data_IF_988591901306
#
_entry.id   IF_988591901306
#
_cell.length_a   1.000
_cell.length_b   1.000
_cell.length_c   1.000
_cell.angle_alpha   90.00
_cell.angle_beta   90.00
_cell.angle_gamma   90.00
#
_symmetry.space_group_name_H-M   'P 1'
#
loop_
_entity.id
_entity.type
_entity.pdbx_description
1 polymer ?
#
# COMPACT_ATOMS: atom_id res chain seq x y z
N UNK A 1 -0.02 -31.90 16.80
CA UNK A 1 -1.17 -33.12 16.66
C UNK A 1 -2.04 -32.71 15.25
N UNK A 2 -1.63 -33.54 13.78
CA UNK A 2 -2.28 -33.18 12.78
C UNK A 2 -3.85 -33.45 12.40
N UNK A 3 -4.64 -33.31 12.60
CA UNK A 3 -5.94 -33.16 12.48
C UNK A 3 -6.82 -33.51 10.63
N UNK A 4 -5.86 -34.53 10.57
CA UNK A 4 -6.50 -35.05 9.18
C UNK A 4 -8.03 -35.72 9.56
N UNK A 5 -8.44 -34.78 9.16
CA UNK A 5 -10.15 -35.38 9.47
C UNK A 5 -11.36 -34.61 8.65
N UNK A 6 -11.14 -33.31 7.74
CA UNK A 6 -11.82 -32.59 7.20
C UNK A 6 -12.08 -32.74 5.52
N UNK A 7 -10.82 -33.28 5.16
CA UNK A 7 -10.64 -33.62 3.54
C UNK A 7 -11.23 -35.07 3.41
N UNK A 8 -11.21 -35.72 4.52
CA UNK A 8 -12.18 -37.28 4.17
C UNK A 8 -13.69 -37.15 4.36
N UNK A 9 -14.49 -36.60 5.36
CA UNK A 9 -15.94 -36.31 5.38
C UNK A 9 -16.48 -35.52 4.14
N UNK A 10 -15.41 -34.19 3.68
CA UNK A 10 -15.68 -33.62 2.48
C UNK A 10 -16.31 -34.33 1.12
N UNK A 11 -15.28 -35.76 0.88
CA UNK A 11 -14.96 -36.58 -0.31
C UNK A 11 -16.29 -37.16 -0.09
N UNK A 12 -16.57 -37.81 1.47
CA UNK A 12 -17.50 -39.16 1.93
C UNK A 12 -18.61 -38.29 1.30
N UNK A 13 -19.35 -37.10 2.03
CA UNK A 13 -20.41 -36.45 1.86
C UNK A 13 -20.79 -36.59 0.24
N UNK A 14 -19.89 -35.60 -0.45
CA UNK A 14 -20.07 -35.50 -1.93
C UNK A 14 -20.12 -37.03 -2.91
N UNK A 15 -19.43 -37.87 -1.95
CA UNK A 15 -19.83 -39.60 -3.20
C UNK A 15 -21.16 -39.90 -2.90
N UNK A 16 -21.35 -39.85 -1.26
CA UNK A 16 -23.44 -39.84 -0.97
C UNK A 16 -23.87 -39.24 -1.88
N UNK A 17 -23.59 -38.17 -2.13
CA UNK A 17 -24.70 -37.16 -3.12
C UNK A 17 -24.64 -37.93 -4.21
N UNK A 18 -23.58 -38.11 -4.82
CA UNK A 18 -23.13 -38.47 -6.19
C UNK A 18 -23.95 -39.98 -6.53
N UNK A 19 -23.50 -40.73 -5.21
CA UNK A 19 -24.35 -42.04 -5.17
C UNK A 19 -25.80 -42.08 -5.17
N UNK A 20 -26.40 -41.41 -4.49
CA UNK A 20 -27.60 -41.00 -4.29
C UNK A 20 -28.51 -40.48 -5.87
N UNK A 21 -27.53 -39.66 -6.26
CA UNK A 21 -27.57 -38.82 -7.75
C UNK A 21 -27.62 -40.34 -8.50
N UNK A 22 -26.78 -40.91 -8.43
CA UNK A 22 -26.78 -41.98 -9.71
C UNK A 22 -27.61 -43.39 -9.67
N UNK A 23 -27.90 -43.60 -8.79
CA UNK A 23 -29.06 -44.70 -8.46
C UNK A 23 -30.16 -43.98 -8.67
N UNK A 24 -30.41 -42.64 -8.27
CA UNK A 24 -31.81 -42.03 -9.04
C UNK A 24 -31.87 -42.07 -10.22
N UNK A 25 -31.07 -41.91 -11.59
CA UNK A 25 -30.36 -41.72 -12.50
C UNK A 25 -31.06 -43.56 -13.16
N UNK A 26 -30.11 -44.54 -12.60
CA UNK A 26 -30.28 -46.01 -13.36
C UNK A 26 -32.02 -46.34 -12.37
N UNK A 27 -33.03 -46.23 -11.92
CA UNK A 27 -33.92 -46.73 -10.76
C UNK A 27 -35.18 -46.37 -11.54
N UNK A 28 -35.44 -45.58 -12.47
CA UNK A 28 -36.66 -45.45 -12.82
C UNK A 28 -37.33 -44.60 -11.91
N UNK A 29 -38.07 -43.22 -12.05
CA UNK A 29 -39.21 -42.64 -11.20
C UNK A 29 -40.02 -43.14 -10.49
N UNK A 30 -39.60 -43.43 -9.46
CA UNK A 30 -41.09 -43.43 -8.42
C UNK A 30 -40.73 -42.34 -7.23
N UNK A 31 -41.94 -41.32 -7.59
CA UNK A 31 -41.91 -40.13 -6.94
C UNK A 31 -41.68 -40.14 -5.05
N UNK A 32 -41.77 -41.33 -4.60
CA UNK A 32 -40.99 -41.94 -3.19
C UNK A 32 -39.98 -41.91 -3.77
N UNK A 33 -39.36 -42.23 -4.06
CA UNK A 33 -37.38 -42.13 -4.10
C UNK A 33 -37.23 -40.86 -4.50
N UNK A 34 -37.46 -40.03 -5.20
CA UNK A 34 -36.70 -38.56 -5.12
C UNK A 34 -37.03 -37.56 -3.71
N UNK A 35 -38.34 -38.05 -3.11
CA UNK A 35 -38.81 -37.41 -1.79
C UNK A 35 -37.52 -38.11 -0.90
N UNK A 36 -37.20 -39.28 -0.88
CA UNK A 36 -36.45 -39.81 -0.17
C UNK A 36 -34.74 -39.35 -0.23
N UNK A 37 -34.45 -39.15 -1.61
CA UNK A 37 -33.25 -38.57 -2.07
C UNK A 37 -33.33 -37.12 -1.58
N UNK A 38 -34.42 -36.42 -1.76
CA UNK A 38 -33.99 -35.47 -1.60
C UNK A 38 -33.99 -34.88 0.16
N UNK A 39 -34.84 -35.68 0.89
CA UNK A 39 -34.62 -35.68 2.51
C UNK A 39 -33.34 -36.84 3.05
N UNK A 40 -32.90 -37.51 2.33
CA UNK A 40 -31.26 -37.66 2.62
C UNK A 40 -30.54 -36.39 2.16
N UNK A 41 -30.26 -35.98 1.31
CA UNK A 41 -29.73 -34.88 0.96
C UNK A 41 -29.81 -33.80 1.11
N UNK A 42 -30.75 -33.38 2.32
CA UNK A 42 -30.95 -32.59 2.56
C UNK A 42 -30.48 -32.41 4.44
N UNK A 43 -30.49 -33.92 4.99
CA UNK A 43 -30.16 -33.96 6.45
C UNK A 43 -28.60 -34.13 6.26
N UNK A 44 -27.86 -34.35 5.41
CA UNK A 44 -26.63 -34.69 5.34
C UNK A 44 -26.04 -33.24 5.19
N UNK A 45 -26.85 -32.53 3.80
CA UNK A 45 -26.15 -31.10 3.90
C UNK A 45 -26.79 -29.88 5.67
N UNK A 46 -27.58 -30.43 5.76
CA UNK A 46 -28.02 -29.60 7.39
C UNK A 46 -26.57 -29.80 8.51
N UNK A 47 -26.65 -31.52 8.53
CA UNK A 47 -25.26 -32.14 9.25
C UNK A 47 -23.63 -31.38 9.29
N UNK A 48 -23.65 -31.36 7.58
CA UNK A 48 -22.28 -31.04 7.38
C UNK A 48 -22.73 -29.46 7.84
N UNK A 49 -23.45 -28.40 6.99
CA UNK A 49 -23.69 -27.13 7.68
C UNK A 49 -23.53 -27.21 8.83
N UNK A 50 -24.19 -27.82 9.58
CA UNK A 50 -23.84 -27.77 11.18
C UNK A 50 -22.61 -27.76 12.23
N UNK A 51 -21.88 -28.99 11.15
CA UNK A 51 -20.43 -29.29 11.25
C UNK A 51 -19.80 -27.97 11.30
N UNK A 52 -19.61 -27.58 9.73
CA UNK A 52 -18.95 -25.81 9.04
C UNK A 52 -18.99 -24.52 10.47
N UNK A 53 -20.32 -24.66 11.11
CA UNK A 53 -20.89 -23.89 11.87
C UNK A 53 -20.54 -24.21 13.20
N UNK A 54 -19.74 -25.28 13.90
CA UNK A 54 -19.72 -25.59 15.24
C UNK A 54 -18.48 -24.41 15.61
N UNK A 55 -19.35 -23.38 16.28
CA UNK A 55 -18.02 -22.68 17.16
C UNK A 55 -17.74 -23.60 18.49
N UNK A 56 -16.52 -22.87 18.82
CA UNK A 56 -15.91 -22.91 20.01
C UNK A 56 -15.76 -21.71 20.75
N UNK A 57 -15.59 -21.72 22.00
CA UNK A 57 -15.17 -20.88 23.18
C UNK A 57 -14.20 -20.02 22.73
N UNK A 58 -13.42 -19.78 21.91
CA UNK A 58 -12.45 -19.08 21.69
C UNK A 58 -12.71 -18.47 19.60
N UNK A 59 -14.06 -18.88 19.17
CA UNK A 59 -13.92 -18.44 18.30
C UNK A 59 -14.29 -17.22 17.92
N UNK A 60 -14.74 -16.34 19.17
CA UNK A 60 -15.37 -14.92 19.16
C UNK A 60 -13.55 -14.06 18.85
N UNK A 61 -12.59 -14.61 19.47
CA UNK A 61 -11.59 -14.32 19.62
C UNK A 61 -10.55 -14.61 18.02
N UNK A 62 -10.77 -15.21 17.36
CA UNK A 62 -10.15 -15.49 15.97
C UNK A 62 -10.79 -14.49 14.86
N UNK A 63 -10.24 -14.46 14.12
CA UNK A 63 -10.19 -13.27 13.16
C UNK A 63 -9.05 -14.00 11.92
N UNK A 64 -10.01 -13.74 10.96
CA UNK A 64 -8.90 -14.30 9.52
C UNK A 64 -8.49 -12.69 9.03
N UNK A 65 -7.35 -12.81 8.62
CA UNK A 65 -6.76 -11.55 7.96
C UNK A 65 -6.46 -11.86 6.41
N UNK A 66 -7.61 -11.49 5.02
CA UNK A 66 -7.02 -11.92 4.05
C UNK A 66 -6.25 -11.19 3.08
N UNK A 67 -4.90 -10.81 2.72
CA UNK A 67 -4.31 -10.45 1.21
C UNK A 67 -4.72 -11.33 0.07
N UNK A 68 -5.41 -11.16 -1.04
CA UNK A 68 -4.82 -12.16 -2.42
C UNK A 68 -3.70 -11.06 -3.15
N UNK A 69 -2.68 -10.74 -2.06
CA UNK A 69 -1.50 -10.31 -2.76
C UNK A 69 -0.33 -10.61 -1.35
N UNK A 70 1.05 -9.85 -1.63
CA UNK A 70 2.24 -9.92 -1.16
C UNK A 70 1.87 -9.20 0.47
N UNK A 71 2.07 -9.96 1.27
CA UNK A 71 1.55 -10.00 2.96
C UNK A 71 2.61 -8.47 3.00
N UNK A 72 4.15 -8.88 2.56
CA UNK A 72 5.25 -8.30 2.86
C UNK A 72 5.07 -6.48 1.89
N UNK A 73 4.04 -6.80 1.10
CA UNK A 73 4.04 -5.08 0.20
C UNK A 73 2.70 -4.43 0.75
N UNK A 74 1.88 -5.15 2.08
CA UNK A 74 0.94 -4.61 2.62
C UNK A 74 0.54 -4.43 3.91
N UNK A 75 1.26 -3.09 4.13
CA UNK A 75 1.41 -2.79 5.16
C UNK A 75 0.51 -1.86 6.21
N UNK A 76 -0.50 -2.35 5.73
CA UNK A 76 -2.08 -1.67 6.07
C UNK A 76 -2.53 -2.63 6.89
N UNK A 77 -2.77 -3.96 5.93
CA UNK A 77 -3.09 -5.48 6.28
C UNK A 77 -2.03 -5.27 7.80
N UNK A 78 -0.49 -5.49 7.35
CA UNK A 78 0.28 -5.73 8.72
C UNK A 78 -0.46 -5.32 9.94
N UNK A 79 -0.44 -3.98 9.80
CA UNK A 79 -1.44 -2.98 10.98
C UNK A 79 -2.08 -3.61 11.52
N UNK A 80 -3.33 -3.97 10.50
CA UNK A 80 -4.71 -3.78 11.24
C UNK A 80 -4.19 -5.85 11.75
N UNK A 81 -3.37 -6.97 10.85
CA UNK A 81 -3.18 -7.83 12.09
C UNK A 81 -2.77 -7.92 13.74
N UNK A 82 -1.26 -6.66 13.30
CA UNK A 82 -0.84 -6.33 14.43
C UNK A 82 -1.37 -5.85 15.56
N UNK A 83 -2.91 -5.03 15.41
CA UNK A 83 -3.68 -4.15 15.73
C UNK A 83 -4.26 -5.09 16.73
N UNK A 84 -5.46 -6.16 15.87
CA UNK A 84 -6.11 -7.12 16.50
C UNK A 84 -5.59 -7.88 17.45
N UNK A 85 -4.23 -8.04 17.54
CA UNK A 85 -3.04 -9.24 18.15
C UNK A 85 -3.14 -8.44 19.40
N UNK A 86 -2.92 -7.28 19.39
CA UNK A 86 -2.38 -6.32 20.58
C UNK A 86 -3.58 -6.47 21.05
N UNK A 87 -5.39 -6.40 20.88
CA UNK A 87 -6.25 -6.66 21.47
C UNK A 87 -6.70 -8.03 21.73
N UNK A 88 -5.81 -8.91 21.76
CA UNK A 88 -6.49 -10.36 22.11
C UNK A 88 -6.71 -11.24 21.61
N UNK A 89 -7.34 -10.75 19.99
CA UNK A 89 -7.83 -11.84 19.04
C UNK A 89 -6.24 -12.39 18.49
N UNK A 90 -6.78 -13.49 18.04
CA UNK A 90 -5.74 -15.04 17.64
C UNK A 90 -6.23 -14.73 16.26
N UNK A 91 -5.14 -14.04 15.20
CA UNK A 91 -4.98 -13.67 14.03
C UNK A 91 -4.49 -14.69 13.30
N UNK A 92 -5.40 -14.99 11.98
CA UNK A 92 -4.97 -16.40 10.77
C UNK A 92 -4.93 -15.27 9.86
N UNK A 93 -3.47 -14.85 9.35
CA UNK A 93 -2.69 -14.10 8.31
C UNK A 93 -2.57 -14.19 7.03
N UNK A 94 -3.60 -14.90 6.18
CA UNK A 94 -3.68 -15.33 4.55
C UNK A 94 -2.89 -14.54 3.69
N UNK A 95 -2.23 -14.94 2.71
CA UNK A 95 -1.52 -13.96 1.55
C UNK A 95 -0.21 -14.65 1.34
N UNK A 96 0.44 -14.42 0.21
CA UNK A 96 1.65 -14.56 -0.52
C UNK A 96 3.16 -14.28 0.14
N UNK A 97 3.81 -15.26 0.47
CA UNK A 97 4.99 -14.95 1.28
C UNK A 97 6.27 -14.74 0.46
N UNK A 98 6.26 -13.88 -0.81
CA UNK A 98 7.22 -13.49 -1.58
C UNK A 98 8.47 -12.36 -0.80
N UNK A 99 7.71 -11.64 -0.12
CA UNK A 99 8.87 -10.49 0.28
C UNK A 99 8.68 -11.15 1.79
N UNK A 100 10.01 -10.48 3.00
CA UNK A 100 9.48 -10.63 4.14
C UNK A 100 8.81 -10.01 5.28
N UNK A 101 7.46 -10.15 5.92
CA UNK A 101 6.64 -9.63 6.77
C UNK A 101 7.42 -8.29 7.84
N UNK A 102 6.86 -7.07 8.03
CA UNK A 102 7.62 -6.95 9.35
C UNK A 102 8.06 -7.26 10.47
N UNK A 103 8.92 -7.39 10.96
CA UNK A 103 9.52 -7.86 12.14
C UNK A 103 8.48 -8.47 13.39
N UNK A 104 7.66 -7.30 13.89
CA UNK A 104 6.58 -7.36 14.49
C UNK A 104 5.89 -8.29 14.41
N UNK A 105 5.25 -8.67 12.84
CA UNK A 105 4.54 -9.49 12.20
C UNK A 105 4.74 -10.72 12.87
N UNK A 106 5.83 -11.02 12.33
CA UNK A 106 6.75 -11.93 12.74
C UNK A 106 6.84 -12.88 13.96
N UNK A 107 6.86 -11.98 15.26
CA UNK A 107 7.57 -11.92 16.55
C UNK A 107 5.97 -12.07 17.42
N UNK A 108 5.06 -11.83 16.26
CA UNK A 108 4.04 -12.14 17.45
C UNK A 108 3.10 -13.21 17.61
N UNK A 109 2.91 -14.02 18.88
CA UNK A 109 2.34 -15.26 19.23
C UNK A 109 1.25 -15.20 18.49
N UNK A 110 0.41 -14.45 18.62
CA UNK A 110 -1.17 -14.54 18.21
C UNK A 110 -1.14 -14.21 16.73
N UNK A 111 -0.08 -14.17 16.30
CA UNK A 111 -0.67 -13.83 14.73
C UNK A 111 -0.12 -15.26 13.81
N UNK A 112 -0.73 -15.98 13.47
CA UNK A 112 -0.38 -17.07 12.27
C UNK A 112 -0.59 -16.69 10.96
N UNK A 113 0.53 -16.99 10.02
CA UNK A 113 0.68 -16.64 8.69
C UNK A 113 0.05 -18.05 8.21
N UNK A 114 -0.60 -17.56 6.81
CA UNK A 114 -0.67 -18.91 6.06
C UNK A 114 -0.65 -18.74 4.62
N UNK A 115 0.49 -19.24 4.49
CA UNK A 115 0.87 -18.79 2.65
C UNK A 115 -0.54 -19.36 1.62
N UNK A 116 -0.56 -18.57 0.93
CA UNK A 116 -1.40 -18.83 -0.55
C UNK A 116 -0.06 -18.98 -1.51
N UNK A 117 -0.69 -19.68 -2.83
CA UNK A 117 0.73 -19.91 -4.16
C UNK A 117 0.09 -18.61 -4.44
N UNK A 118 1.20 -17.94 -5.41
CA UNK A 118 0.33 -17.26 -6.28
C UNK A 118 -0.19 -17.94 -8.16
N UNK A 119 -1.35 -17.47 -8.67
CA UNK A 119 -1.63 -18.47 -9.46
C UNK A 119 -1.54 -17.66 -10.65
N UNK A 120 -0.54 -18.71 -11.54
CA UNK A 120 0.17 -17.45 -12.97
C UNK A 120 -0.98 -18.26 -13.90
N UNK A 121 -1.95 -18.94 -13.63
CA UNK A 121 -2.75 -19.58 -15.48
C UNK A 121 -1.91 -20.72 -16.25
N UNK A 122 -2.96 -20.92 -16.96
CA UNK A 122 -2.18 -21.99 -18.17
C UNK A 122 -1.73 -20.92 -18.62
N UNK A 123 -0.10 -20.75 -19.28
CA UNK A 123 0.63 -20.02 -19.82
C UNK A 123 0.45 -19.83 -21.46
N UNK A 124 -0.20 -21.22 -22.00
CA UNK A 124 -0.14 -21.59 -23.59
C UNK A 124 -1.45 -21.49 -24.05
N UNK A 125 -1.52 -20.67 -24.84
CA UNK A 125 -3.11 -20.57 -25.38
C UNK A 125 -3.36 -18.78 -25.66
N UNK A 126 -4.85 -18.79 -25.55
CA UNK A 126 -5.20 -17.11 -25.42
C UNK A 126 -5.38 -16.93 -24.16
N UNK A 127 -4.89 -15.41 -24.23
CA UNK A 127 -4.51 -14.56 -22.81
C UNK A 127 -6.02 -14.73 -22.10
N UNK A 128 -7.26 -14.95 -22.68
CA UNK A 128 -8.87 -15.21 -21.96
C UNK A 128 -8.43 -16.58 -21.24
N UNK A 129 -7.97 -17.69 -21.84
CA UNK A 129 -8.09 -19.11 -21.31
C UNK A 129 -6.87 -18.63 -19.91
N UNK A 130 -6.00 -18.26 -20.10
CA UNK A 130 -4.94 -18.20 -18.40
C UNK A 130 -5.84 -17.14 -17.67
N UNK A 131 -6.64 -15.94 -18.36
CA UNK A 131 -7.00 -15.57 -16.89
C UNK A 131 -8.62 -15.78 -16.41
N UNK A 132 -9.06 -16.89 -17.15
CA UNK A 132 -10.17 -17.61 -16.40
C UNK A 132 -9.26 -18.69 -15.77
N UNK A 133 -8.38 -19.75 -16.28
CA UNK A 133 -8.06 -20.63 -14.95
C UNK A 133 -7.64 -19.95 -14.28
N UNK A 134 -6.39 -19.01 -14.14
CA UNK A 134 -6.51 -18.59 -12.95
C UNK A 134 -7.12 -17.69 -12.29
N UNK A 135 -8.69 -17.15 -12.44
CA UNK A 135 -9.70 -16.78 -11.73
C UNK A 135 -9.95 -18.61 -11.07
N UNK A 136 -10.37 -18.90 -11.80
CA UNK A 136 -11.15 -20.19 -11.21
C UNK A 136 -9.77 -21.29 -10.02
N UNK A 137 -8.58 -21.85 -10.66
CA UNK A 137 -7.63 -22.05 -9.90
C UNK A 137 -7.67 -21.46 -8.55
N UNK A 138 -7.43 -20.22 -8.08
CA UNK A 138 -7.23 -18.99 -7.29
C UNK A 138 -9.00 -19.14 -6.02
N UNK A 139 -9.96 -19.37 -7.36
CA UNK A 139 -11.15 -19.68 -6.70
C UNK A 139 -10.84 -21.25 -5.43
N UNK A 140 -10.49 -22.09 -6.02
CA UNK A 140 -10.33 -23.20 -5.55
C UNK A 140 -9.57 -23.01 -4.49
N UNK A 141 -8.24 -22.28 -4.28
CA UNK A 141 -7.27 -22.45 -3.85
C UNK A 141 -7.87 -21.93 -2.03
N UNK A 142 -7.96 -20.23 -2.34
CA UNK A 142 -8.78 -19.60 -1.47
C UNK A 142 -10.07 -20.57 -0.61
N UNK A 143 -10.74 -20.89 -1.14
CA UNK A 143 -12.08 -21.77 -0.97
C UNK A 143 -11.30 -23.18 0.20
N UNK A 144 -10.16 -23.61 -0.30
CA UNK A 144 -9.57 -24.68 0.02
C UNK A 144 -9.12 -24.55 1.54
N UNK A 145 -8.47 -23.35 1.19
CA UNK A 145 -7.76 -22.69 2.12
C UNK A 145 -8.44 -21.70 3.23
N UNK A 146 -9.51 -21.27 3.07
CA UNK A 146 -10.67 -20.30 3.96
C UNK A 146 -11.70 -21.84 4.74
N UNK A 147 -11.93 -23.23 4.07
CA UNK A 147 -12.80 -24.10 4.73
C UNK A 147 -11.70 -25.03 5.85
N UNK A 148 -10.08 -25.01 5.32
CA UNK A 148 -9.46 -25.26 6.38
C UNK A 148 -8.99 -25.44 7.71
N UNK A 149 -8.77 -23.68 7.50
CA UNK A 149 -9.01 -23.37 8.84
C UNK A 149 -9.84 -23.10 9.76
N UNK A 150 -9.50 -22.53 11.19
CA UNK A 150 -10.13 -22.94 11.86
C UNK A 150 -11.68 -21.64 11.86
N UNK A 151 -13.06 -22.18 12.89
CA UNK A 151 -13.91 -21.05 12.37
C UNK A 151 -13.57 -19.57 12.99
N UNK A 152 -13.64 -18.62 12.12
CA UNK A 152 -13.56 -17.22 12.42
C UNK A 152 -14.42 -16.38 13.23
N UNK A 153 -14.47 -15.50 13.80
CA UNK A 153 -15.45 -14.79 13.98
C UNK A 153 -15.79 -13.58 12.81
N UNK A 154 -14.46 -13.16 12.76
CA UNK A 154 -14.60 -12.18 11.14
C UNK A 154 -13.47 -12.24 10.25
N UNK A 155 -13.83 -12.42 9.24
CA UNK A 155 -12.94 -11.82 8.11
C UNK A 155 -12.81 -10.54 7.47
N UNK A 156 -11.86 -10.24 7.54
CA UNK A 156 -11.29 -8.99 7.04
C UNK A 156 -10.63 -9.14 5.59
N UNK A 157 -10.91 -8.32 4.86
CA UNK A 157 -10.41 -8.62 3.23
C UNK A 157 -9.67 -7.50 2.46
N UNK A 158 -8.65 -7.17 2.38
CA UNK A 158 -7.93 -6.09 1.53
C UNK A 158 -9.28 -6.08 -0.10
N UNK A 159 -9.64 -5.30 -0.26
CA UNK A 159 -9.89 -4.69 -1.65
C UNK A 159 -8.85 -3.31 -1.98
N UNK A 160 -7.64 -3.53 -3.17
CA UNK A 160 -8.04 -4.73 -4.18
C UNK A 160 -6.67 -5.79 -4.04
N UNK A 161 -6.60 -6.61 -4.67
CA UNK A 161 -7.73 -7.20 -5.43
C UNK A 161 -8.82 -7.74 -4.99
N UNK A 162 -9.73 -7.63 -5.19
CA UNK A 162 -10.78 -8.36 -4.68
C UNK A 162 -11.55 -9.34 -5.81
N UNK A 163 -11.30 -9.33 -6.96
CA UNK A 163 -11.77 -10.61 -7.69
C UNK A 163 -10.50 -12.30 -7.60
N UNK A 164 -10.78 -13.00 -7.02
CA UNK A 164 -12.13 -14.08 -7.10
C UNK A 164 -12.45 -13.41 -5.27
N UNK A 165 -11.27 -12.90 -4.27
CA UNK A 165 -11.60 -13.04 -2.92
C UNK A 165 -12.83 -12.20 -2.64
N UNK A 166 -13.63 -11.11 -2.72
CA UNK A 166 -14.91 -11.07 -2.15
C UNK A 166 -15.88 -12.17 -2.29
N UNK A 167 -16.17 -12.81 -3.19
CA UNK A 167 -16.93 -14.20 -3.56
C UNK A 167 -16.74 -14.98 -2.35
N UNK A 168 -15.74 -15.55 -2.94
CA UNK A 168 -15.10 -16.43 -1.92
C UNK A 168 -15.35 -16.39 -0.63
N UNK A 169 -14.74 -14.95 0.07
CA UNK A 169 -14.77 -14.82 0.86
C UNK A 169 -16.02 -14.82 1.96
N UNK A 170 -17.44 -14.36 1.19
CA UNK A 170 -18.80 -13.89 1.33
C UNK A 170 -18.92 -15.18 1.73
N UNK A 171 -19.11 -16.25 1.02
CA UNK A 171 -19.55 -17.57 0.71
C UNK A 171 -18.77 -18.44 1.76
N UNK A 172 -18.04 -18.07 1.76
CA UNK A 172 -17.19 -19.34 3.40
C UNK A 172 -17.94 -18.56 4.43
N UNK A 173 -18.35 -17.22 4.45
CA UNK A 173 -18.66 -16.52 5.73
C UNK A 173 -20.42 -16.85 6.10
N UNK A 174 -20.65 -16.96 4.99
CA UNK A 174 -22.23 -17.83 4.47
C UNK A 174 -22.17 -19.11 5.32
N UNK A 175 -21.41 -19.65 5.04
CA UNK A 175 -21.29 -21.40 5.09
C UNK A 175 -20.71 -21.36 6.84
N UNK A 176 -19.77 -20.87 6.84
CA UNK A 176 -19.48 -20.87 8.47
C UNK A 176 -20.40 -20.13 9.85
N UNK A 177 -20.96 -18.74 9.49
CA UNK A 177 -22.01 -18.04 10.12
C UNK A 177 -20.48 -17.17 10.75
N UNK A 178 -19.93 -16.23 9.63
CA UNK A 178 -18.80 -15.78 10.23
C UNK A 178 -18.86 -14.01 9.39
N UNK A 179 -18.50 -13.14 10.16
CA UNK A 179 -18.72 -11.69 9.45
C UNK A 179 -18.28 -11.16 8.97
N UNK A 180 -18.57 -11.42 7.26
CA UNK A 180 -17.25 -10.54 6.76
C UNK A 180 -17.07 -8.87 6.61
N UNK A 181 -16.18 -8.73 6.21
CA UNK A 181 -15.43 -6.94 6.39
C UNK A 181 -14.48 -7.23 5.37
N UNK A 182 -14.76 -5.91 4.65
CA UNK A 182 -14.10 -5.25 3.45
C UNK A 182 -13.30 -4.19 3.97
N UNK A 183 -12.30 -4.11 3.45
CA UNK A 183 -11.34 -3.01 4.03
C UNK A 183 -11.08 -2.28 2.34
N UNK A 184 -11.66 -1.18 1.80
CA UNK A 184 -11.41 -0.62 0.68
C UNK A 184 -10.42 0.49 0.74
N UNK A 185 -9.45 -0.20 -0.16
CA UNK A 185 -7.98 0.78 -0.58
C UNK A 185 -8.09 1.67 -1.92
N UNK A 186 -8.72 0.90 -3.08
CA UNK A 186 -9.08 1.24 -4.11
C UNK A 186 -10.21 0.67 -4.95
N UNK A 187 -10.44 1.08 -5.48
CA UNK A 187 -11.25 0.08 -6.76
C UNK A 187 -11.02 -0.92 -7.79
N UNK A 188 -10.84 -2.17 -7.71
CA UNK A 188 -9.75 -2.82 -9.01
C UNK A 188 -10.03 -3.19 -10.31
N UNK A 189 -11.20 -2.65 -10.46
CA UNK A 189 -11.52 -2.12 -11.87
C UNK A 189 -11.10 -0.95 -12.13
N UNK A 190 -10.79 0.01 -11.56
CA UNK A 190 -9.90 1.35 -11.87
C UNK A 190 -8.47 1.32 -11.46
N UNK A 191 -7.80 0.43 -11.14
CA UNK A 191 -6.13 -0.33 -11.42
C UNK A 191 -6.22 -0.74 -12.68
N UNK A 192 -7.02 -1.67 -13.07
CA UNK A 192 -7.17 -2.46 -14.29
C UNK A 192 -7.78 -1.78 -15.53
N UNK A 193 -7.83 -0.43 -15.02
CA UNK A 193 -8.43 0.30 -16.55
C UNK A 193 -7.05 1.36 -16.96
N UNK A 194 -6.31 1.20 -16.03
CA UNK A 194 -4.57 2.21 -16.33
C UNK A 194 -4.24 0.98 -17.56
N UNK A 195 -3.52 0.02 -17.26
CA UNK A 195 -3.34 -1.01 -18.31
C UNK A 195 -4.13 -1.11 -19.38
N UNK A 196 -5.57 -1.37 -19.50
CA UNK A 196 -6.53 -2.30 -20.78
C UNK A 196 -7.19 -0.71 -21.05
N UNK A 197 -7.63 0.15 -20.36
CA UNK A 197 -8.30 1.39 -20.77
C UNK A 197 -9.97 1.40 -20.03
N UNK A 198 -10.57 2.36 -19.68
CA UNK A 198 -11.67 2.45 -19.37
C UNK A 198 -12.68 1.52 -19.72
N UNK A 199 -12.87 1.31 -21.19
CA UNK A 199 -13.86 1.02 -21.93
C UNK A 199 -13.67 -0.35 -22.51
N UNK A 200 -12.49 -0.95 -21.78
CA UNK A 200 -12.06 -2.43 -21.87
C UNK A 200 -13.42 -3.50 -21.20
N UNK A 201 -13.83 -4.84 -21.74
CA UNK A 201 -14.82 -5.47 -21.53
C UNK A 201 -14.72 -6.32 -20.34
N UNK A 202 -13.23 -6.46 -20.01
CA UNK A 202 -12.78 -6.99 -18.57
C UNK A 202 -12.57 -5.74 -17.66
N UNK A 203 -12.86 -4.59 -18.06
CA UNK A 203 -12.44 -3.56 -16.77
C UNK A 203 -14.19 -3.79 -16.12
N UNK A 204 -15.27 -3.40 -17.68
CA UNK A 204 -16.69 -3.28 -17.13
C UNK A 204 -17.11 -4.66 -16.16
N UNK A 205 -16.63 -5.69 -16.45
CA UNK A 205 -16.75 -6.88 -15.64
C UNK A 205 -16.38 -6.99 -14.56
N UNK A 206 -15.27 -6.71 -14.17
CA UNK A 206 -14.87 -6.16 -12.57
C UNK A 206 -15.18 -5.17 -11.97
N UNK A 207 -15.44 -3.96 -12.50
CA UNK A 207 -16.63 -3.08 -12.32
C UNK A 207 -18.20 -3.88 -11.52
N UNK A 208 -18.53 -4.54 -12.87
CA UNK A 208 -19.68 -5.17 -12.21
C UNK A 208 -19.30 -6.25 -11.14
N UNK A 209 -18.54 -6.83 -11.09
CA UNK A 209 -18.41 -8.09 -9.56
C UNK A 209 -18.38 -7.31 -8.78
N UNK A 210 -17.56 -6.39 -8.79
CA UNK A 210 -17.03 -5.60 -7.37
C UNK A 210 -18.51 -4.89 -6.83
N UNK A 211 -19.34 -4.21 -7.76
CA UNK A 211 -20.42 -3.65 -7.71
C UNK A 211 -21.63 -4.88 -7.56
N UNK A 212 -21.52 -5.98 -7.89
CA UNK A 212 -22.74 -7.28 -6.73
C UNK A 212 -22.25 -7.15 -5.56
N UNK A 213 -21.08 -8.65 -6.00
CA UNK A 213 -20.30 -8.43 -4.85
C UNK A 213 -20.08 -7.58 -3.25
N UNK A 214 -19.56 -6.59 -3.22
CA UNK A 214 -19.16 -5.36 -2.39
C UNK A 214 -20.40 -5.51 -1.67
N UNK A 215 -21.65 -4.68 -1.65
CA UNK A 215 -22.78 -5.02 -0.92
C UNK A 215 -22.76 -5.89 -0.17
N UNK A 216 -22.69 -7.27 -0.41
CA UNK A 216 -22.47 -8.60 0.12
C UNK A 216 -21.93 -8.69 1.71
N UNK A 217 -21.12 -7.75 1.94
CA UNK A 217 -20.05 -7.57 2.91
C UNK A 217 -21.07 -7.34 4.17
N UNK A 218 -20.78 -7.80 5.62
CA UNK A 218 -21.46 -7.01 7.07
C UNK A 218 -21.31 -5.94 7.05
N UNK A 219 -19.94 -5.48 7.00
CA UNK A 219 -18.91 -4.22 7.54
C UNK A 219 -17.91 -3.81 6.48
N UNK A 220 -18.07 -2.72 6.11
CA UNK A 220 -16.70 -2.10 5.14
C UNK A 220 -16.31 -0.94 5.59
N UNK A 221 -14.74 -0.72 5.39
CA UNK A 221 -13.74 0.12 5.92
C UNK A 221 -13.02 0.54 4.75
N UNK A 222 -12.49 1.80 4.90
CA UNK A 222 -12.31 2.80 3.63
C UNK A 222 -11.48 3.41 4.18
N UNK A 223 -10.39 4.08 2.94
CA UNK A 223 -9.55 4.79 3.16
C UNK A 223 -9.76 6.41 3.30
N UNK A 224 -10.40 6.66 2.56
CA UNK A 224 -11.06 8.32 3.14
C UNK A 224 -13.00 8.55 3.09
N UNK A 225 -12.99 10.01 3.20
CA UNK A 225 -14.09 10.25 3.78
C UNK A 225 -15.41 10.08 1.86
N UNK A 226 -14.26 10.75 1.34
CA UNK A 226 -14.57 10.54 -0.58
C UNK A 226 -15.22 9.43 -0.68
N UNK A 227 -14.18 8.56 -0.47
CA UNK A 227 -14.38 7.28 -0.64
C UNK A 227 -15.97 6.50 -0.12
N UNK A 228 -15.88 6.82 1.06
CA UNK A 228 -17.27 6.51 1.55
C UNK A 228 -18.24 6.56 1.27
N UNK A 229 -18.52 8.24 1.07
CA UNK A 229 -19.32 9.10 -0.17
C UNK A 229 -19.56 8.32 -0.98
N UNK A 230 -18.53 7.94 -2.08
CA UNK A 230 -18.61 7.54 -3.20
C UNK A 230 -19.03 6.24 -2.91
N UNK A 231 -18.98 4.77 -1.89
CA UNK A 231 -19.48 3.96 -1.87
C UNK A 231 -20.94 4.06 -1.32
N UNK A 232 -21.30 4.71 -0.76
CA UNK A 232 -22.82 5.01 -0.12
C UNK A 232 -23.72 5.42 -1.19
N UNK A 233 -22.88 6.79 -2.20
CA UNK A 233 -24.10 7.06 -3.30
C UNK A 233 -23.70 6.16 -4.42
N UNK A 234 -22.66 5.12 -4.89
CA UNK A 234 -23.04 4.60 -6.06
C UNK A 234 -23.09 3.18 -5.92
N UNK A 235 -23.28 2.59 -4.74
CA UNK A 235 -22.73 1.52 -4.43
C UNK A 235 -23.56 0.84 -3.51
N UNK A 236 -24.56 1.69 -2.78
CA UNK A 236 -25.18 1.27 -1.90
C UNK A 236 -24.36 1.14 -0.43
N UNK A 237 -23.27 1.12 -0.49
CA UNK A 237 -22.56 0.38 0.55
C UNK A 237 -22.22 1.40 1.80
N UNK A 238 -22.36 1.14 3.35
CA UNK A 238 -22.18 1.65 4.04
C UNK A 238 -20.69 1.51 4.98
N UNK A 239 -19.28 2.36 4.54
CA UNK A 239 -18.33 2.52 4.96
C UNK A 239 -17.91 2.87 6.34
N UNK A 240 -17.00 2.61 6.62
CA UNK A 240 -16.42 3.28 7.79
C UNK A 240 -14.85 3.61 7.47
N UNK A 241 -14.99 5.01 7.66
CA UNK A 241 -13.29 5.75 7.12
C UNK A 241 -12.47 5.38 8.22
N UNK A 242 -11.63 4.44 7.98
CA UNK A 242 -9.96 4.46 8.72
C UNK A 242 -9.30 4.84 7.71
N UNK A 243 -8.46 5.84 8.47
CA UNK A 243 -7.38 6.95 7.65
C UNK A 243 -6.16 5.65 7.72
N UNK A 244 -5.32 5.84 6.77
CA UNK A 244 -3.97 5.11 7.09
C UNK A 244 -2.76 6.23 8.21
N UNK A 245 -1.96 5.74 8.89
CA UNK A 245 -1.04 6.56 9.40
C UNK A 245 0.54 5.39 9.28
N UNK A 246 1.23 6.36 9.37
CA UNK A 246 2.66 6.49 9.34
C UNK A 246 3.23 5.44 10.23
N UNK A 247 4.02 4.13 10.07
CA UNK A 247 4.37 3.30 10.97
C UNK A 247 5.59 4.11 11.93
N UNK A 248 5.70 3.74 13.16
CA UNK A 248 6.66 4.88 14.36
C UNK A 248 8.10 4.84 13.61
N UNK A 249 8.54 3.98 12.53
CA UNK A 249 9.76 3.98 12.02
C UNK A 249 10.45 5.49 11.10
N UNK A 250 8.84 5.94 10.65
CA UNK A 250 8.91 7.44 10.07
C UNK A 250 8.56 8.46 10.89
N UNK A 251 10.11 8.88 11.23
CA UNK A 251 9.88 10.22 12.24
C UNK A 251 11.23 10.98 11.69
N UNK A 252 11.56 11.98 12.68
CA UNK A 252 12.44 12.96 11.95
C UNK A 252 13.86 12.27 12.17
N UNK A 253 14.56 12.34 11.63
CA UNK A 253 15.92 11.82 11.67
C UNK A 253 17.16 12.71 12.42
N UNK A 254 17.46 11.65 13.26
CA UNK A 254 18.99 12.72 14.45
C UNK A 254 19.90 12.67 13.44
N UNK A 255 20.48 14.04 13.83
CA UNK A 255 21.65 15.02 12.59
C UNK A 255 22.53 13.65 12.67
N UNK A 256 23.67 12.68 13.48
CA UNK A 256 24.14 11.63 13.24
C UNK A 256 23.73 10.53 12.56
N UNK A 257 22.40 10.16 12.36
CA UNK A 257 22.28 8.99 11.55
C UNK A 257 22.09 9.30 10.09
N UNK A 258 21.53 11.36 10.26
CA UNK A 258 21.61 11.71 8.78
C UNK A 258 22.91 11.45 8.02
N UNK A 259 24.21 12.06 8.68
CA UNK A 259 25.20 11.89 8.36
C UNK A 259 26.20 10.59 7.70
N UNK A 260 25.63 9.43 8.94
CA UNK A 260 26.04 8.44 8.39
C UNK A 260 25.43 7.71 7.62
N UNK A 261 24.00 8.18 7.24
CA UNK A 261 23.56 8.12 5.33
C UNK A 261 24.09 8.63 4.50
N UNK A 262 23.99 10.05 4.87
CA UNK A 262 24.68 10.71 3.70
C UNK A 262 26.11 10.52 3.07
N UNK A 263 26.85 10.01 4.39
CA UNK A 263 28.32 9.07 3.58
C UNK A 263 28.27 7.90 3.04
N UNK A 264 27.19 6.91 3.38
CA UNK A 264 27.15 6.04 2.44
C UNK A 264 26.46 6.38 1.26
N UNK A 265 26.12 7.25 0.90
CA UNK A 265 24.98 7.30 -0.48
C UNK A 265 26.41 8.53 -1.02
N UNK A 266 27.30 9.45 -0.27
CA UNK A 266 28.59 10.00 -1.02
C UNK A 266 29.58 8.94 -1.88
N UNK A 267 29.56 7.78 -0.88
CA UNK A 267 30.54 6.68 -1.64
C UNK A 267 29.99 6.43 -3.36
N UNK A 268 28.36 6.66 -3.20
CA UNK A 268 27.97 5.86 -4.91
C UNK A 268 27.31 7.43 -5.54
N UNK A 269 27.07 7.93 -5.11
CA UNK A 269 26.49 9.47 -5.47
C UNK A 269 26.73 10.56 -5.25
N UNK A 270 27.78 11.11 -6.39
CA UNK A 270 28.45 12.26 -5.87
C UNK A 270 27.54 13.64 -5.71
N UNK A 271 26.64 13.62 -5.85
CA UNK A 271 25.58 14.74 -5.38
C UNK A 271 25.65 14.72 -4.12
N UNK A 272 26.32 13.88 -3.27
CA UNK A 272 26.06 13.94 -1.27
C UNK A 272 27.74 14.44 -1.17
N UNK A 273 28.48 14.03 -2.41
CA UNK A 273 30.04 14.30 -1.70
C UNK A 273 30.40 15.91 -1.76
N UNK A 274 31.30 16.28 -0.84
CA UNK A 274 31.63 17.62 -0.43
C UNK A 274 32.51 18.12 -1.41
N UNK A 275 32.28 19.71 -1.70
CA UNK A 275 32.44 20.03 -3.26
C UNK A 275 34.23 21.02 -2.94
N UNK A 276 34.31 21.41 -1.50
CA UNK A 276 35.64 21.79 -1.31
C UNK A 276 36.81 21.15 -1.15
N UNK A 277 37.88 21.94 -1.45
CA UNK A 277 39.44 21.45 -1.05
C UNK A 277 39.26 21.13 0.65
N UNK A 278 39.30 19.70 0.46
CA UNK A 278 40.31 19.07 1.89
C UNK A 278 41.36 19.80 2.63
N UNK A 279 41.24 20.75 3.42
CA UNK A 279 42.15 21.38 4.36
C UNK A 279 42.52 20.49 4.96
N UNK A 280 43.96 20.23 5.17
CA UNK A 280 44.55 19.00 5.71
C UNK A 280 44.65 18.75 7.39
N UNK A 281 44.28 20.36 7.91
CA UNK A 281 44.42 20.80 9.28
C UNK A 281 43.10 20.18 10.16
N UNK A 282 42.38 19.81 9.98
CA UNK A 282 40.76 19.69 10.91
C UNK A 282 40.05 17.95 10.61
N UNK A 283 40.64 16.96 11.54
CA UNK A 283 40.02 15.90 11.50
C UNK A 283 38.17 15.85 11.65
N UNK A 284 37.92 16.31 10.44
CA UNK A 284 36.44 16.42 9.77
C UNK A 284 35.86 15.64 8.90
N UNK A 285 34.97 14.87 8.99
CA UNK A 285 34.14 14.21 7.90
C UNK A 285 32.95 15.32 7.49
N UNK A 286 33.18 14.84 6.04
CA UNK A 286 31.94 16.30 5.40
C UNK A 286 31.06 15.14 4.09
N UNK A 287 29.88 16.02 4.20
CA UNK A 287 29.00 15.45 3.30
C UNK A 287 28.59 17.11 2.46
N UNK A 288 27.87 17.14 1.69
CA UNK A 288 27.06 18.51 1.22
C UNK A 288 26.56 18.85 2.27
N UNK A 289 25.76 18.01 2.71
CA UNK A 289 24.53 18.54 4.13
C UNK A 289 25.27 18.56 5.26
N UNK A 290 26.17 18.06 5.75
CA UNK A 290 26.76 17.61 7.04
C UNK A 290 27.64 17.89 7.51
N UNK A 291 28.76 18.30 8.54
CA UNK A 291 29.87 18.22 9.21
C UNK A 291 29.71 17.35 10.37
N UNK A 292 30.70 16.14 10.48
CA UNK A 292 30.83 15.62 11.88
C UNK A 292 32.68 15.55 12.03
N UNK A 293 32.78 16.42 13.44
CA UNK A 293 33.75 16.78 14.37
C UNK A 293 34.35 15.35 14.85
N UNK A 294 35.39 14.56 14.27
CA UNK A 294 36.22 13.59 14.64
C UNK A 294 36.24 13.70 16.04
N UNK A 295 36.65 14.40 16.55
CA UNK A 295 37.23 15.13 18.33
C UNK A 295 35.91 14.64 18.97
N UNK A 296 35.14 15.28 18.97
CA UNK A 296 33.86 14.83 20.01
C UNK A 296 32.40 14.16 19.23
N UNK A 297 32.33 13.64 17.85
CA UNK A 297 31.33 12.69 17.29
C UNK A 297 30.14 14.13 17.08
N UNK A 298 30.39 15.33 17.28
CA UNK A 298 29.69 16.42 17.17
C UNK A 298 28.93 16.21 15.78
N UNK A 299 27.90 16.47 15.20
CA UNK A 299 27.06 17.04 13.93
C UNK A 299 26.16 17.78 13.34
N UNK A 300 26.80 18.59 12.42
CA UNK A 300 26.61 19.64 12.24
C UNK A 300 25.61 20.03 10.98
N UNK A 301 24.71 20.58 10.54
CA UNK A 301 24.51 21.01 9.49
C UNK A 301 25.49 21.99 8.56
N UNK A 302 25.73 21.61 7.66
CA UNK A 302 26.34 22.55 6.45
C UNK A 302 25.64 24.16 6.77
N UNK A 303 26.31 25.06 7.10
CA UNK A 303 25.98 26.49 6.83
C UNK A 303 25.01 26.73 5.17
N UNK A 304 25.62 26.78 4.06
CA UNK A 304 25.54 27.06 2.86
C UNK A 304 25.25 25.34 2.20
N UNK A 305 24.57 24.62 2.59
CA UNK A 305 23.94 23.67 1.98
C UNK A 305 23.08 23.67 1.02
N UNK A 306 22.70 22.56 0.52
CA UNK A 306 22.07 22.55 -0.61
C UNK A 306 20.43 22.18 0.28
N UNK A 307 19.57 22.86 -0.44
CA UNK A 307 18.15 21.71 0.25
C UNK A 307 17.98 20.52 -0.99
N UNK A 308 17.87 19.64 0.29
CA UNK A 308 17.18 18.37 -0.45
C UNK A 308 15.85 18.09 -0.37
N UNK A 309 15.62 18.05 -1.49
CA UNK A 309 14.17 17.67 -2.21
C UNK A 309 14.05 15.78 -2.48
N UNK A 310 13.06 15.51 -1.82
CA UNK A 310 12.92 14.11 -2.02
C UNK A 310 11.88 13.93 -3.12
N UNK A 311 11.41 12.95 -3.72
CA UNK A 311 10.50 11.76 -4.15
C UNK A 311 10.93 10.52 -4.25
N UNK A 312 9.64 10.04 -3.57
CA UNK A 312 9.66 8.56 -3.97
C UNK A 312 8.53 8.31 -4.96
N UNK A 313 8.95 7.07 -5.41
CA UNK A 313 8.24 7.11 -6.63
C UNK A 313 8.00 5.42 -7.06
N UNK A 314 7.17 4.75 -7.63
CA UNK A 314 7.38 3.40 -8.47
C UNK A 314 7.42 3.28 -9.99
N UNK A 315 7.94 4.58 -10.44
CA UNK A 315 7.84 4.71 -12.01
C UNK A 315 6.96 4.16 -12.61
N UNK A 316 5.32 4.18 -12.37
CA UNK A 316 4.47 3.64 -12.94
C UNK A 316 3.67 5.47 -13.42
N UNK A 317 2.95 4.54 -14.55
CA UNK A 317 2.02 5.76 -15.45
C UNK A 317 1.05 7.35 -14.87
N UNK A 318 0.84 6.36 -13.66
CA UNK A 318 0.13 7.18 -12.65
C UNK A 318 1.14 8.46 -12.12
N UNK A 319 2.60 8.27 -12.58
CA UNK A 319 3.27 9.63 -11.72
C UNK A 319 4.13 9.93 -12.65
N UNK A 320 4.05 11.11 -13.44
CA UNK A 320 4.56 11.98 -14.57
C UNK A 320 5.38 13.02 -14.15
N UNK A 321 6.99 12.32 -14.39
CA UNK A 321 7.67 12.96 -13.64
C UNK A 321 8.30 14.03 -14.79
N UNK A 322 7.60 14.30 -15.52
CA UNK A 322 7.40 15.16 -16.55
C UNK A 322 7.62 16.80 -15.80
N UNK A 323 6.48 16.81 -15.43
CA UNK A 323 5.87 17.88 -14.76
C UNK A 323 7.40 18.19 -13.16
N UNK A 324 7.48 17.16 -12.33
CA UNK A 324 9.02 17.45 -11.57
C UNK A 324 9.99 17.89 -12.64
N UNK A 325 10.42 17.42 -13.83
CA UNK A 325 11.55 18.06 -14.12
C UNK A 325 11.54 18.86 -15.27
N UNK A 326 10.46 19.61 -15.20
CA UNK A 326 9.98 21.02 -16.14
C UNK A 326 10.04 22.03 -15.09
N UNK A 327 9.37 21.59 -13.64
CA UNK A 327 9.63 22.74 -12.71
C UNK A 327 11.17 23.16 -11.96
N UNK A 328 12.16 21.88 -12.20
CA UNK A 328 13.45 22.54 -12.08
C UNK A 328 13.98 22.67 -12.65
N UNK A 329 13.87 22.57 -14.18
CA UNK A 329 14.08 23.66 -15.36
C UNK A 329 13.72 25.17 -14.99
N UNK A 330 12.26 25.36 -14.71
CA UNK A 330 12.29 26.80 -14.05
C UNK A 330 13.00 27.13 -13.16
N UNK A 331 12.79 26.45 -12.07
CA UNK A 331 13.65 26.60 -10.85
C UNK A 331 15.43 27.18 -10.87
N UNK A 332 15.59 26.53 -12.04
CA UNK A 332 17.22 26.79 -12.50
C UNK A 332 17.40 27.95 -13.21
N UNK A 333 15.76 28.76 -13.87
CA UNK A 333 16.01 30.09 -14.69
C UNK A 333 15.80 31.07 -13.69
N UNK A 334 15.26 30.60 -12.36
CA UNK A 334 14.85 32.08 -11.24
C UNK A 334 16.35 32.18 -10.99
N UNK A 335 16.79 31.26 -10.31
CA UNK A 335 18.29 31.18 -10.01
C UNK A 335 19.20 31.69 -11.79
N UNK A 336 19.33 31.77 -12.31
CA UNK A 336 20.25 32.40 -13.82
C UNK A 336 19.46 34.25 -14.03
N UNK A 337 18.04 34.76 -13.44
CA UNK A 337 17.26 35.70 -13.47
C UNK A 337 17.46 36.37 -12.42
N UNK A 338 18.42 35.52 -11.06
CA UNK A 338 18.73 36.31 -10.18
C UNK A 338 17.86 36.04 -8.93
N UNK A 339 17.33 35.42 -8.20
CA UNK A 339 16.39 35.28 -7.54
C UNK A 339 17.33 34.92 -6.24
N UNK A 340 17.23 35.03 -5.40
CA UNK A 340 18.34 34.29 -4.40
C UNK A 340 17.47 33.32 -3.54
N UNK A 341 17.78 32.01 -4.26
CA UNK A 341 17.78 30.52 -3.97
C UNK A 341 19.01 29.79 -3.90
N UNK A 342 18.37 28.78 -2.88
CA UNK A 342 19.85 27.75 -2.50
C UNK A 342 20.10 26.55 -4.04
N UNK A 343 21.03 26.33 -4.41
CA UNK A 343 21.31 25.14 -5.12
C UNK A 343 20.11 23.90 -4.47
N UNK A 344 19.75 23.10 -5.33
CA UNK A 344 19.31 21.95 -5.11
C UNK A 344 20.08 20.56 -5.11
N UNK A 345 19.40 19.59 -4.11
CA UNK A 345 20.22 18.27 -4.86
C UNK A 345 18.70 17.63 -4.92
N UNK A 346 17.82 17.00 -5.81
CA UNK A 346 16.53 16.52 -5.75
C UNK A 346 17.13 14.58 -5.74
N UNK A 347 16.63 14.15 -4.86
CA UNK A 347 16.96 12.84 -4.80
C UNK A 347 15.47 12.33 -5.31
N UNK A 348 15.74 11.39 -6.29
CA UNK A 348 14.28 10.45 -6.99
C UNK A 348 13.85 8.91 -6.38
N UNK A 349 14.02 8.16 -5.46
CA UNK A 349 13.80 6.93 -5.12
C UNK A 349 13.09 6.17 -5.78
N UNK A 350 13.39 4.74 -5.48
CA UNK A 350 12.31 3.40 -6.06
C UNK A 350 12.74 3.08 -7.25
N UNK A 351 11.78 2.07 -7.72
CA UNK A 351 11.81 1.01 -8.71
C UNK A 351 10.12 1.15 -9.28
N UNK A 352 10.57 0.80 -10.87
CA UNK A 352 9.47 0.80 -11.75
C UNK A 352 9.67 0.63 -13.00
N UNK A 353 8.55 0.22 -13.96
CA UNK A 353 9.24 0.41 -15.40
C UNK A 353 9.39 1.92 -16.12
N UNK A 354 9.04 2.59 -15.70
CA UNK A 354 9.53 3.98 -16.48
C UNK A 354 10.82 4.34 -16.40
N UNK A 355 11.47 4.37 -14.95
CA UNK A 355 13.12 4.61 -14.41
C UNK A 355 13.72 4.85 -15.34
N UNK A 356 14.29 3.95 -16.48
CA UNK A 356 14.95 4.08 -17.30
C UNK A 356 14.84 5.12 -18.80
N UNK A 357 13.25 5.57 -18.85
CA UNK A 357 12.66 6.36 -19.54
C UNK A 357 12.78 8.07 -19.05
N UNK A 358 12.74 8.21 -17.85
CA UNK A 358 13.23 9.14 -16.96
C UNK A 358 14.79 9.55 -16.60
N UNK A 359 15.48 8.01 -16.87
CA UNK A 359 16.46 8.66 -16.36
C UNK A 359 17.66 8.97 -17.75
N UNK A 360 16.74 8.86 -19.21
CA UNK A 360 17.57 9.59 -19.96
C UNK A 360 17.37 10.91 -20.44
N UNK A 361 15.91 11.30 -19.73
CA UNK A 361 15.79 12.58 -19.47
C UNK A 361 16.62 13.52 -18.61
N UNK A 362 16.80 12.75 -17.59
CA UNK A 362 17.53 13.92 -16.42
C UNK A 362 18.80 13.64 -17.07
N UNK A 363 19.56 12.86 -17.56
CA UNK A 363 20.46 13.07 -17.89
C UNK A 363 21.03 13.88 -19.08
N UNK A 364 20.08 14.33 -19.99
CA UNK A 364 19.66 15.40 -21.09
C UNK A 364 19.72 16.82 -20.80
N UNK A 365 19.26 16.76 -18.97
CA UNK A 365 19.21 17.94 -18.30
C UNK A 365 20.88 18.69 -18.13
N UNK A 366 20.52 20.04 -18.28
CA UNK A 366 21.43 21.03 -18.41
C UNK A 366 21.42 21.74 -17.38
N UNK A 367 21.79 21.29 -15.71
CA UNK A 367 21.70 22.17 -14.79
C UNK A 367 22.95 22.69 -14.10
N UNK A 368 22.86 23.62 -13.87
CA UNK A 368 23.87 24.12 -13.04
C UNK A 368 23.58 24.32 -11.43
N UNK A 369 22.30 24.80 -11.08
CA UNK A 369 22.82 24.43 -9.28
C UNK A 369 21.58 24.21 -8.97
N UNK A 370 21.02 22.74 -9.80
CA UNK A 370 20.11 21.52 -9.39
C UNK A 370 20.43 20.12 -9.95
N UNK A 371 20.47 19.43 -9.34
CA UNK A 371 21.30 18.07 -9.30
C UNK A 371 20.04 17.30 -9.11
N UNK A 372 20.62 16.43 -9.85
CA UNK A 372 19.20 15.46 -9.81
C UNK A 372 19.95 13.77 -9.63
N UNK A 373 19.67 12.94 -8.67
CA UNK A 373 19.92 11.32 -8.51
C UNK A 373 18.37 10.50 -7.84
N UNK A 374 19.19 9.52 -8.57
CA UNK A 374 18.27 8.46 -8.42
C UNK A 374 18.01 6.97 -7.81
N UNK A 375 18.62 7.35 -6.32
CA UNK A 375 19.31 6.48 -5.31
C UNK A 375 18.31 5.08 -4.72
N UNK A 376 19.16 4.12 -4.81
CA UNK A 376 18.75 3.30 -4.60
C UNK A 376 18.83 2.92 -2.86
N UNK A 377 17.76 2.55 -2.27
CA UNK A 377 17.52 2.51 -1.23
C UNK A 377 17.30 1.49 -0.30
N UNK A 378 17.61 0.67 0.81
CA UNK A 378 17.31 -0.50 1.61
C UNK A 378 16.62 0.21 2.10
N UNK A 379 15.71 -1.08 2.43
CA UNK A 379 14.17 -0.17 3.22
C UNK A 379 14.09 0.00 4.51
N UNK A 380 15.85 0.12 5.05
CA UNK A 380 15.92 0.77 6.50
C UNK A 380 16.59 2.21 6.30
N UNK A 381 17.16 2.38 5.18
CA UNK A 381 17.28 3.41 4.91
C UNK A 381 16.20 4.46 4.25
N UNK A 382 15.44 4.16 3.88
CA UNK A 382 14.04 4.52 3.21
C UNK A 382 13.57 6.05 4.41
N UNK A 383 13.29 5.70 5.62
CA UNK A 383 12.34 6.56 6.33
C UNK A 383 13.69 7.36 7.01
N UNK A 384 15.18 6.79 6.87
CA UNK A 384 16.15 7.52 7.19
C UNK A 384 16.19 9.34 6.13
N UNK A 385 16.03 9.17 4.89
CA UNK A 385 16.21 9.98 4.06
C UNK A 385 15.25 10.73 3.90
N UNK A 386 13.81 10.16 3.70
CA UNK A 386 12.64 10.66 4.26
C UNK A 386 12.75 12.03 5.25
N UNK A 387 13.16 11.60 6.97
CA UNK A 387 13.43 12.37 7.91
C UNK A 387 14.50 12.77 7.49
N UNK A 388 15.33 12.91 6.84
CA UNK A 388 16.69 14.03 6.30
C UNK A 388 16.03 15.47 5.79
N UNK A 389 15.30 14.85 4.65
CA UNK A 389 15.00 15.70 3.82
C UNK A 389 14.51 16.90 4.40
N UNK A 390 14.01 18.09 3.02
CA UNK A 390 14.03 19.41 3.65
C UNK A 390 12.36 19.47 2.87
N UNK A 391 12.03 18.97 1.62
CA UNK A 391 10.80 19.13 0.77
C UNK A 391 10.69 18.00 -0.05
N UNK A 392 9.51 17.57 0.58
CA UNK A 392 8.89 16.05 -0.39
C UNK A 392 8.34 16.61 -1.54
N UNK A 393 7.86 15.96 -2.91
CA UNK A 393 7.49 15.90 -3.81
C UNK A 393 6.47 14.52 -4.17
N UNK A 394 5.43 15.09 -4.30
CA UNK A 394 4.70 13.46 -4.45
C UNK A 394 3.68 13.85 -5.80
N UNK A 395 3.51 13.27 -6.63
CA UNK A 395 3.35 13.13 -8.16
C UNK A 395 2.36 11.76 -8.29
N UNK A 396 2.06 11.37 -7.53
CA UNK A 396 0.79 10.16 -7.56
C UNK A 396 -0.28 10.68 -7.52
N UNK A 397 -0.88 10.32 -7.97
CA UNK A 397 -2.65 10.44 -8.25
C UNK A 397 -3.40 9.14 -8.33
N UNK A 398 -4.05 9.31 -7.64
CA UNK A 398 -5.17 8.07 -7.71
C UNK A 398 -5.78 7.87 -9.01
N UNK A 399 -5.62 6.36 -9.18
CA UNK A 399 -6.77 5.48 -9.82
C UNK A 399 -8.03 5.86 -10.14
N UNK A 400 -8.52 6.42 -8.89
CA UNK A 400 -10.00 6.13 -8.72
C UNK A 400 -10.59 7.87 -8.00
N UNK A 401 -9.57 7.93 -7.76
CA UNK A 401 -9.58 9.82 -7.48
C UNK A 401 -10.26 9.40 -5.79
N UNK A 402 -10.10 8.74 -5.29
CA UNK A 402 -10.66 8.18 -3.91
C UNK A 402 -9.74 8.11 -2.90
N UNK A 403 -8.45 7.35 -3.25
CA UNK A 403 -7.42 7.11 -2.31
C UNK A 403 -6.24 7.77 -2.04
N UNK A 404 -5.67 7.69 -0.72
CA UNK A 404 -4.49 8.87 -0.60
C UNK A 404 -3.52 7.88 -0.81
N UNK A 405 -2.44 8.97 -1.26
CA UNK A 405 -0.83 8.40 -1.58
C UNK A 405 -0.14 7.68 0.22
N UNK A 406 0.03 6.86 -0.14
CA UNK A 406 0.85 6.27 1.16
C UNK A 406 1.94 7.19 1.19
N UNK A 407 2.95 7.27 0.16
CA UNK A 407 4.14 7.97 0.27
C UNK A 407 4.34 9.36 0.78
N UNK A 408 3.04 10.09 1.06
CA UNK A 408 3.13 11.32 1.79
C UNK A 408 2.55 11.13 3.20
N UNK A 409 1.48 10.45 3.49
CA UNK A 409 1.55 9.30 4.90
C UNK A 409 2.85 9.45 5.32
N UNK A 410 3.63 8.59 4.53
CA UNK A 410 4.80 8.29 5.34
C UNK A 410 5.51 9.96 5.53
N UNK A 411 6.17 10.70 4.47
CA UNK A 411 6.45 11.72 5.00
C UNK A 411 6.53 12.61 5.54
N UNK A 412 4.69 13.07 6.02
CA UNK A 412 4.24 13.37 7.51
C UNK A 412 5.00 12.34 8.27
N UNK A 413 4.77 11.61 8.52
CA UNK A 413 5.59 10.73 9.40
C UNK A 413 7.05 11.25 10.11
N UNK A 414 7.78 11.39 8.92
CA UNK A 414 8.60 12.05 9.07
C UNK A 414 8.29 13.53 9.47
N UNK A 415 7.51 14.22 9.68
CA UNK A 415 7.60 15.87 9.58
C UNK A 415 8.06 16.31 8.22
N UNK A 416 8.06 15.85 7.26
CA UNK A 416 8.56 16.40 5.75
C UNK A 416 7.28 17.30 5.41
N UNK A 417 7.29 18.63 5.26
CA UNK A 417 6.08 18.89 4.45
C UNK A 417 6.57 18.24 2.81
N UNK A 418 5.11 18.45 2.65
CA UNK A 418 5.18 18.15 0.85
C UNK A 418 3.78 19.38 -0.31
N UNK A 419 5.21 19.09 -1.28
CA UNK A 419 4.11 19.74 -2.55
C UNK A 419 3.45 18.34 -3.20
N UNK A 420 2.35 18.30 -3.45
CA UNK A 420 1.74 17.00 -3.81
C UNK A 420 0.57 17.18 -4.75
N UNK A 421 0.67 16.75 -6.04
CA UNK A 421 0.09 16.70 -7.22
C UNK A 421 -1.74 16.45 -7.05
N UNK A 422 -2.21 17.38 -7.27
CA UNK A 422 -4.06 17.55 -7.18
C UNK A 422 -4.71 16.68 -7.75
N UNK A 423 -5.69 16.23 -6.71
CA UNK A 423 -6.88 15.60 -7.38
C UNK A 423 -7.77 15.22 -6.01
N UNK A 424 -8.83 14.68 -6.46
CA UNK A 424 -10.62 15.87 -5.19
C UNK A 424 -10.30 15.03 -3.98
N UNK A 425 -9.68 13.66 -3.84
CA UNK A 425 -9.60 13.41 -2.58
C UNK A 425 -8.43 13.83 -1.65
N UNK A 426 -7.44 14.47 -2.12
CA UNK A 426 -5.90 14.71 -1.80
C UNK A 426 -5.97 15.35 -0.39
N UNK A 427 -6.88 16.59 -0.03
CA UNK A 427 -7.64 17.89 0.66
C UNK A 427 -7.57 16.94 1.50
N UNK A 428 -7.73 15.59 2.21
CA UNK A 428 -7.76 14.78 3.51
C UNK A 428 -6.63 14.97 3.79
N UNK A 429 -5.67 14.53 2.93
CA UNK A 429 -4.49 14.27 3.77
C UNK A 429 -2.98 15.42 4.06
N UNK A 430 -3.37 16.44 2.47
CA UNK A 430 -2.84 17.65 2.59
C UNK A 430 -3.51 18.99 2.22
N UNK A 431 -3.43 19.73 3.85
CA UNK A 431 -4.11 21.10 3.70
C UNK A 431 -2.97 21.93 3.14
N UNK A 432 -3.37 22.40 2.24
CA UNK A 432 -2.79 23.32 1.57
C UNK A 432 -2.48 24.82 2.35
N UNK A 433 -1.25 24.90 2.18
CA UNK A 433 -1.04 26.42 3.32
C UNK A 433 -0.63 25.95 5.33
N UNK A 434 -0.93 24.92 4.81
CA UNK A 434 -1.12 24.03 6.55
C UNK A 434 0.02 22.97 6.84
N UNK A 435 -0.21 22.48 5.87
CA UNK A 435 1.18 21.16 5.94
C UNK A 435 1.48 20.74 4.93
N UNK A 436 1.50 21.39 3.81
CA UNK A 436 1.80 20.92 2.69
C UNK A 436 1.35 21.86 1.22
N UNK A 437 1.54 21.97 0.14
CA UNK A 437 1.45 22.68 -1.02
C UNK A 437 0.60 21.83 -2.01
N UNK A 438 -0.05 22.42 -3.25
CA UNK A 438 -0.82 21.22 -3.79
C UNK A 438 -0.54 22.06 -5.20
N UNK A 439 -0.46 21.09 -6.03
CA UNK A 439 -0.13 21.83 -7.34
C UNK A 439 -0.58 20.95 -8.53
N UNK A 440 -0.90 21.88 -9.60
CA UNK A 440 -1.81 21.00 -10.83
C UNK A 440 -0.89 21.08 -12.12
N UNK A 441 0.16 21.51 -11.92
CA UNK A 441 1.25 21.59 -13.28
C UNK A 441 2.65 22.04 -12.79
N UNK A 442 3.55 21.82 -14.18
CA UNK A 442 4.88 22.08 -13.46
C UNK A 442 5.13 23.79 -13.01
N UNK A 443 4.53 24.58 -13.96
CA UNK A 443 4.47 26.14 -13.30
C UNK A 443 4.38 26.60 -11.78
N UNK A 444 3.15 25.75 -11.19
CA UNK A 444 2.83 26.21 -9.98
C UNK A 444 3.61 25.49 -9.62
N UNK A 445 4.40 24.07 -9.87
CA UNK A 445 5.26 23.41 -9.05
C UNK A 445 6.12 24.52 -8.69
N UNK A 446 7.01 25.02 -9.82
CA UNK A 446 8.21 25.37 -9.60
C UNK A 446 7.87 27.15 -9.08
N UNK A 447 6.78 27.63 -8.85
CA UNK A 447 6.71 28.96 -7.98
C UNK A 447 6.18 28.67 -6.40
N UNK A 448 6.19 27.11 -6.39
CA UNK A 448 5.90 26.75 -5.06
C UNK A 448 7.42 26.70 -4.52
N UNK A 449 8.09 25.80 -5.10
CA UNK A 449 9.47 25.74 -4.93
C UNK A 449 9.93 26.87 -4.68
N UNK A 450 10.34 27.95 -5.53
CA UNK A 450 10.67 29.06 -5.42
C UNK A 450 10.46 29.98 -3.98
N UNK A 451 8.67 29.62 -3.27
CA UNK A 451 8.49 30.55 -2.65
C UNK A 451 8.50 29.82 -1.30
N UNK A 452 8.86 28.01 -1.27
CA UNK A 452 9.39 27.72 -0.18
C UNK A 452 10.67 27.40 -0.01
N UNK A 453 11.61 27.87 -0.82
CA UNK A 453 13.06 28.09 -0.33
C UNK A 453 13.63 29.24 -0.52
N UNK A 454 12.96 30.42 -0.39
CA UNK A 454 13.85 31.94 -0.95
C UNK A 454 13.70 32.14 0.81
N UNK A 455 13.85 31.55 1.71
CA UNK A 455 14.65 31.55 3.14
C UNK A 455 15.01 30.48 3.54
N UNK A 456 15.41 30.21 2.66
CA UNK A 456 16.10 28.68 3.22
C UNK A 456 17.09 28.68 3.36
N UNK A 457 18.13 28.30 4.77
CA UNK A 457 17.91 27.26 5.52
C UNK A 457 17.27 27.46 6.99
N UNK A 458 17.01 29.25 6.79
CA UNK A 458 15.91 29.73 7.75
C UNK A 458 14.88 28.57 8.05
N UNK A 459 14.12 28.39 9.55
CA UNK A 459 13.27 27.78 10.15
C UNK A 459 12.06 28.71 10.27
N UNK A 460 12.42 30.27 10.06
CA UNK A 460 11.13 30.99 10.10
C UNK A 460 10.25 30.96 8.82
N UNK A 461 10.87 30.53 7.88
CA UNK A 461 10.27 30.42 6.57
C UNK A 461 9.12 29.61 6.82
N UNK A 462 8.10 29.58 5.25
CA UNK A 462 7.42 28.72 5.46
C UNK A 462 7.43 27.34 5.32
N UNK A 463 8.98 26.87 4.84
CA UNK A 463 9.06 25.23 5.06
C UNK A 463 8.80 25.38 6.72
N UNK A 464 9.11 25.81 7.63
CA UNK A 464 9.30 25.34 8.52
C UNK A 464 8.34 25.62 9.89
N UNK A 465 7.41 26.73 9.03
CA UNK A 465 5.73 26.39 9.44
C UNK A 465 5.61 25.30 9.16
N UNK A 466 5.31 25.14 8.12
CA UNK A 466 4.76 23.63 7.59
C UNK A 466 5.10 22.70 8.48
N UNK A 467 6.32 22.08 8.55
CA UNK A 467 7.17 21.37 9.60
C UNK A 467 6.84 21.41 11.04
N UNK A 468 6.55 22.68 11.27
CA UNK A 468 6.27 22.57 12.79
C UNK A 468 4.62 22.51 13.40
N UNK A 469 3.74 22.37 12.06
CA UNK A 469 2.26 22.09 12.11
C UNK A 469 2.37 20.69 12.07
N UNK A 470 3.03 20.27 11.28
CA UNK A 470 3.42 18.01 11.18
C UNK A 470 3.79 17.82 12.78
N UNK A 471 4.48 18.44 13.41
CA UNK A 471 5.02 17.81 14.47
C UNK A 471 4.21 18.37 15.53
N UNK A 472 3.06 19.24 15.37
CA UNK A 472 2.33 19.61 16.55
C UNK A 472 0.91 18.66 15.92
N UNK A 473 0.62 18.47 14.85
CA UNK A 473 -0.80 17.55 14.78
C UNK A 473 -0.42 15.82 15.02
N UNK A 474 1.18 15.45 14.61
CA UNK A 474 1.73 14.12 15.16
C UNK A 474 1.26 13.87 16.76
N UNK A 475 0.96 15.31 17.65
CA UNK A 475 0.62 14.60 19.06
C UNK A 475 -0.80 14.91 19.10
N UNK A 476 -1.51 15.12 18.22
CA UNK A 476 -3.00 16.26 18.48
C UNK A 476 -4.32 15.12 17.47
N UNK A 477 -4.07 14.03 16.67
CA UNK A 477 -5.06 13.27 16.22
C UNK A 477 -5.11 12.07 16.93
N UNK A 478 -6.01 11.76 17.87
CA UNK A 478 -7.16 10.14 18.07
C UNK A 478 -6.87 8.96 18.30
#
# INVERSE_FOLDING_TARGET
MASHGTGTACLTVLVLIAALLTAFCVTGSNATCLVVCVAVITVLASLWLWRLRRRDGGTERRVCVLVLGDIGRSPRMQYHALSLSKHGFNVTFVGFLDNKPHQDVLREENIRIVPIAEVKGVRVGPKLLTYVTKVIIQCLQLLSVLLRVEPQSHLLMQNPPGLPSIAVAWFVCVLRGSRFVIDWHNYGYTIMALSHGQRHPVVRLAKWYEHFFGPLATHNLCVTNAMKDDLQKNWGIRATTLYDRPAAIFRETPLKLQHELFMRLANTYPQFQHRGSEEEEVKVERTIFTVCDLADDSVTLTTERPALLLSSTSWTEDEDFSILLEALKEYEGFIKEGASLPPLVCAITGKGPQKEHYRKLIDSLQLEHVEICTPWLEAEDYPVLLGSADLGVCLHKSSSGLDLPMKVVDMFGCCLPVCAIHFDCLQELVKHEENGLIFRDSQELAEQLKSLLSEFPSSEGRLGLFRRNLRTSRGQHF
#
